data_IF_510136156331
#
_entry.id   IF_510136156331
#
_cell.length_a   1.000
_cell.length_b   1.000
_cell.length_c   1.000
_cell.angle_alpha   90.00
_cell.angle_beta   90.00
_cell.angle_gamma   90.00
#
_symmetry.space_group_name_H-M   'P 1'
#
loop_
_entity.id
_entity.type
_entity.pdbx_description
1 polymer ?
#
# COMPACT_ATOMS: atom_id res chain seq x y z
N UNK A 1 1.32 20.14 12.75
CA UNK A 1 -0.36 20.25 12.48
C UNK A 1 -0.79 18.26 12.02
N UNK A 2 0.38 17.56 11.78
CA UNK A 2 0.41 16.14 11.81
C UNK A 2 -0.23 14.83 12.64
N UNK A 3 0.67 15.77 14.03
CA UNK A 3 0.85 15.26 15.43
C UNK A 3 -0.49 15.33 16.11
N UNK A 4 -1.41 16.64 16.05
CA UNK A 4 -2.50 16.49 16.86
C UNK A 4 -3.57 15.54 16.58
N UNK A 5 -3.65 15.62 14.96
CA UNK A 5 -4.89 14.56 14.74
C UNK A 5 -4.34 12.53 15.05
N UNK A 6 -3.38 12.30 14.90
CA UNK A 6 -2.68 11.22 15.09
C UNK A 6 -2.92 11.14 16.43
N UNK A 7 -2.55 11.77 17.36
CA UNK A 7 -2.81 11.53 18.70
C UNK A 7 -4.10 11.29 19.35
N UNK A 8 -5.01 12.50 18.81
CA UNK A 8 -6.24 12.40 18.65
C UNK A 8 -6.76 10.99 18.75
N UNK A 9 -5.97 10.69 17.20
CA UNK A 9 -7.36 9.22 16.99
C UNK A 9 -6.52 8.32 17.70
N UNK A 10 -5.58 7.92 17.61
CA UNK A 10 -4.89 6.85 18.84
C UNK A 10 -5.31 6.63 20.05
N UNK A 11 -5.82 7.96 20.79
CA UNK A 11 -5.84 8.56 22.20
C UNK A 11 -7.28 7.31 22.09
N UNK A 12 -8.52 7.97 21.01
CA UNK A 12 -9.34 7.10 21.11
C UNK A 12 -9.88 6.23 21.26
N UNK A 13 -8.61 4.99 20.64
CA UNK A 13 -8.48 3.49 20.20
C UNK A 13 -7.36 2.83 21.65
N UNK A 14 -6.70 3.74 22.26
CA UNK A 14 -6.01 3.62 23.53
C UNK A 14 -6.54 2.37 24.39
N UNK A 15 -6.07 1.71 25.28
CA UNK A 15 -6.63 1.08 25.84
C UNK A 15 -5.93 0.20 27.17
N UNK A 16 -5.47 0.94 28.23
CA UNK A 16 -4.50 0.27 29.13
C UNK A 16 -4.51 -0.79 29.43
N UNK A 17 -3.09 -1.09 29.54
CA UNK A 17 -2.88 -3.08 29.59
C UNK A 17 -2.92 -4.34 28.24
N UNK A 18 -3.06 -2.89 27.03
CA UNK A 18 -3.33 -4.18 25.68
C UNK A 18 -1.99 -3.97 25.48
N UNK A 19 -1.99 -5.13 24.90
CA UNK A 19 -0.71 -5.94 23.87
C UNK A 19 -0.73 -4.98 23.03
N UNK A 20 -0.03 -3.82 22.17
CA UNK A 20 0.04 -3.55 20.61
C UNK A 20 1.38 -4.52 20.22
N UNK A 21 1.62 -5.09 20.34
CA UNK A 21 2.46 -5.83 19.58
C UNK A 21 1.66 -7.11 18.47
N UNK A 22 0.31 -6.96 18.73
CA UNK A 22 -0.10 -7.83 18.27
C UNK A 22 -1.35 -7.20 16.96
N UNK A 23 -2.05 -7.83 16.11
CA UNK A 23 -3.35 -7.92 15.33
C UNK A 23 -3.20 -6.39 14.72
N UNK A 24 -4.34 -6.05 14.88
CA UNK A 24 -4.35 -4.50 14.22
C UNK A 24 -4.21 -3.24 15.36
N UNK A 25 -3.84 -3.90 15.99
CA UNK A 25 -3.02 -2.38 17.21
C UNK A 25 -1.00 -3.27 16.71
N UNK A 26 -0.75 -3.89 16.14
CA UNK A 26 0.42 -3.60 15.32
C UNK A 26 0.69 -2.84 14.02
N UNK A 27 -0.35 -1.99 13.85
CA UNK A 27 0.03 -1.15 12.92
C UNK A 27 1.00 -0.13 13.16
N UNK A 28 2.01 0.05 11.88
CA UNK A 28 3.04 1.12 12.41
C UNK A 28 2.47 2.77 12.27
N UNK A 29 2.68 3.11 13.89
CA UNK A 29 2.25 4.44 14.04
C UNK A 29 1.67 4.31 15.82
N UNK A 30 0.89 3.29 15.59
CA UNK A 30 0.04 2.73 17.12
C UNK A 30 0.73 1.98 18.12
N UNK A 31 1.52 1.13 17.95
CA UNK A 31 2.93 1.13 18.92
C UNK A 31 3.53 2.25 19.66
N UNK A 32 3.95 3.00 18.41
CA UNK A 32 4.80 3.93 18.78
C UNK A 32 4.53 5.26 19.61
N UNK A 33 3.12 5.47 19.43
CA UNK A 33 2.02 6.18 20.12
C UNK A 33 1.92 5.52 21.51
N UNK A 34 1.39 4.29 21.70
CA UNK A 34 1.11 3.92 23.03
C UNK A 34 2.83 3.82 23.77
N UNK A 35 3.54 3.93 23.61
CA UNK A 35 5.06 4.91 23.99
C UNK A 35 5.11 5.86 24.76
N UNK A 36 4.09 6.97 23.86
CA UNK A 36 4.06 8.20 24.02
C UNK A 36 2.64 8.36 24.92
N UNK A 37 2.12 8.03 24.84
CA UNK A 37 0.67 7.87 25.85
C UNK A 37 1.14 7.31 26.98
N UNK A 38 2.11 6.23 27.05
CA UNK A 38 2.53 5.82 28.31
C UNK A 38 3.26 6.84 29.11
N UNK A 39 4.47 7.20 28.57
CA UNK A 39 4.82 8.26 28.77
C UNK A 39 5.05 9.30 29.42
N UNK A 40 3.97 9.70 28.84
CA UNK A 40 2.95 11.47 29.07
C UNK A 40 2.30 11.12 30.32
N UNK A 41 1.75 9.89 30.59
CA UNK A 41 1.24 9.75 32.06
C UNK A 41 2.22 10.02 33.09
N UNK A 42 3.54 9.69 32.86
CA UNK A 42 4.36 9.15 33.80
C UNK A 42 5.62 10.53 33.70
N UNK A 43 5.54 11.69 33.26
CA UNK A 43 6.13 13.10 32.93
C UNK A 43 5.22 14.17 33.15
N UNK A 44 5.50 14.53 34.38
CA UNK A 44 4.90 15.81 35.38
C UNK A 44 5.51 17.11 34.37
N UNK A 45 4.25 17.55 33.74
CA UNK A 45 4.70 19.06 33.02
C UNK A 45 5.73 19.64 32.25
N UNK A 46 6.91 18.69 32.17
CA UNK A 46 7.89 18.86 31.43
C UNK A 46 7.63 19.04 30.05
N UNK A 47 7.37 20.12 29.60
CA UNK A 47 7.03 20.20 27.87
C UNK A 47 8.26 19.62 27.44
N UNK A 48 9.56 20.24 27.09
CA UNK A 48 10.18 19.67 26.50
C UNK A 48 10.56 18.25 26.26
N UNK A 49 10.47 17.42 27.77
CA UNK A 49 11.13 16.09 27.17
C UNK A 49 9.85 15.37 26.79
N UNK A 50 8.24 15.93 26.90
CA UNK A 50 7.29 15.53 25.70
C UNK A 50 7.53 15.90 24.20
N UNK A 51 7.72 17.15 23.92
CA UNK A 51 8.57 17.40 22.19
C UNK A 51 9.49 16.43 22.01
N UNK A 52 10.53 16.19 22.96
CA UNK A 52 12.00 15.43 22.28
C UNK A 52 10.96 13.90 22.08
N UNK A 53 10.24 13.57 23.28
CA UNK A 53 9.88 12.04 22.87
C UNK A 53 9.17 12.21 21.15
N UNK A 54 7.96 12.82 21.37
CA UNK A 54 7.28 13.02 20.47
C UNK A 54 7.69 13.17 18.89
N UNK A 55 9.42 13.99 18.94
CA UNK A 55 10.21 13.82 17.94
C UNK A 55 10.81 12.30 17.45
N UNK A 56 11.33 11.70 18.82
CA UNK A 56 11.71 10.58 18.48
C UNK A 56 10.61 9.64 17.74
N UNK A 57 9.49 9.77 18.22
CA UNK A 57 8.41 8.83 17.57
C UNK A 57 8.27 9.20 16.07
N UNK A 58 8.04 10.21 15.83
CA UNK A 58 7.79 10.60 14.31
C UNK A 58 9.22 9.83 13.82
N UNK A 59 10.30 10.38 14.50
CA UNK A 59 11.68 9.55 13.36
C UNK A 59 11.42 8.07 13.34
N UNK A 60 10.69 7.61 14.20
CA UNK A 60 10.30 5.78 14.31
C UNK A 60 9.25 5.52 13.35
N UNK A 61 8.55 6.51 13.45
CA UNK A 61 7.01 6.09 12.35
C UNK A 61 7.44 6.12 11.15
N UNK A 62 8.41 7.01 10.74
CA UNK A 62 9.07 7.52 9.29
C UNK A 62 9.81 6.11 9.09
N UNK A 63 10.98 6.00 10.09
CA UNK A 63 11.51 4.93 9.85
C UNK A 63 11.18 3.38 8.88
N UNK A 64 10.04 2.97 10.33
CA UNK A 64 9.52 1.90 9.86
C UNK A 64 8.43 1.97 8.78
N UNK A 65 7.74 3.07 8.17
CA UNK A 65 6.89 3.12 7.03
C UNK A 65 8.40 2.73 5.37
N UNK A 66 9.66 3.69 5.91
CA UNK A 66 10.33 3.47 5.06
C UNK A 66 10.64 1.74 4.88
N UNK A 67 11.47 1.56 6.05
CA UNK A 67 11.62 -0.13 6.31
C UNK A 67 10.52 -1.19 5.70
N UNK A 68 9.02 -0.57 5.70
CA UNK A 68 7.75 -1.86 5.46
C UNK A 68 7.84 -0.89 3.88
N UNK A 69 8.00 -0.14 3.02
CA UNK A 69 7.63 -0.06 1.59
C UNK A 69 9.04 -0.67 1.35
N UNK A 70 9.99 -1.15 1.68
CA UNK A 70 11.61 -1.43 1.06
C UNK A 70 11.01 -2.79 1.25
N UNK A 71 10.67 -3.60 2.30
CA UNK A 71 10.49 -4.72 1.79
C UNK A 71 9.17 -5.23 1.65
N UNK A 72 8.22 -4.38 1.23
CA UNK A 72 7.33 -4.69 0.07
C UNK A 72 7.60 -4.62 -1.31
N UNK A 73 8.20 -3.48 -1.30
CA UNK A 73 9.07 -3.24 -2.92
C UNK A 73 9.37 -4.70 -3.10
N UNK A 74 10.59 -5.63 -2.26
CA UNK A 74 11.50 -6.47 -2.32
C UNK A 74 10.38 -7.40 -2.82
N UNK A 75 9.44 -7.86 -1.91
CA UNK A 75 8.31 -9.01 -1.85
C UNK A 75 7.92 -8.84 -3.48
N UNK A 76 7.26 -7.45 -4.01
CA UNK A 76 6.93 -7.60 -5.32
C UNK A 76 7.84 -7.82 -6.36
N UNK A 77 8.88 -7.47 -6.08
CA UNK A 77 9.95 -7.62 -7.25
C UNK A 77 10.87 -8.74 -6.81
N UNK A 78 10.07 -9.71 -6.14
CA UNK A 78 10.82 -11.23 -5.64
C UNK A 78 9.47 -11.91 -6.29
N UNK A 79 8.15 -11.49 -6.43
CA UNK A 79 6.97 -12.14 -6.81
C UNK A 79 6.78 -11.86 -8.94
N UNK A 80 7.59 -11.19 -9.23
CA UNK A 80 7.54 -10.72 -10.61
C UNK A 80 8.77 -11.77 -11.19
N UNK A 81 9.72 -11.54 -10.36
CA UNK A 81 10.81 -12.64 -10.64
C UNK A 81 10.74 -14.14 -10.76
N UNK A 82 10.50 -14.56 -9.58
CA UNK A 82 10.54 -15.94 -9.05
C UNK A 82 8.97 -16.95 -9.40
N UNK A 83 7.64 -15.77 -9.65
CA UNK A 83 6.42 -16.59 -9.76
C UNK A 83 5.93 -15.93 -11.33
N UNK A 84 6.99 -15.56 -12.23
CA UNK A 84 6.88 -15.55 -13.72
C UNK A 84 5.70 -14.78 -13.65
N UNK A 85 5.31 -13.72 -13.19
CA UNK A 85 4.20 -13.29 -13.60
C UNK A 85 3.94 -12.55 -14.90
N UNK A 86 5.04 -11.81 -14.90
CA UNK A 86 5.45 -10.88 -16.35
C UNK A 86 5.07 -11.71 -17.51
N UNK A 87 5.31 -13.31 -17.27
CA UNK A 87 5.21 -14.35 -18.46
C UNK A 87 3.63 -14.86 -18.45
N UNK A 88 3.20 -14.80 -17.33
CA UNK A 88 1.98 -14.93 -17.46
C UNK A 88 0.95 -13.81 -18.10
N UNK A 89 1.24 -12.54 -17.88
CA UNK A 89 0.79 -11.49 -18.49
C UNK A 89 0.71 -11.57 -20.00
N UNK A 90 2.23 -11.40 -20.18
CA UNK A 90 2.50 -11.79 -21.83
C UNK A 90 2.25 -12.72 -22.69
N UNK A 91 1.39 -14.08 -21.61
CA UNK A 91 0.93 -15.16 -22.32
C UNK A 91 -0.58 -14.79 -22.89
N UNK A 92 -1.13 -14.11 -21.88
CA UNK A 92 -2.46 -13.52 -21.98
C UNK A 92 -2.61 -12.81 -22.87
N UNK A 93 -1.42 -11.56 -23.49
CA UNK A 93 -1.70 -10.75 -23.97
C UNK A 93 -1.35 -11.56 -25.93
N UNK A 94 -0.41 -12.54 -25.59
CA UNK A 94 -0.03 -13.32 -26.86
C UNK A 94 -1.47 -13.82 -27.23
N UNK A 95 -1.82 -14.82 -26.34
CA UNK A 95 -3.06 -15.05 -26.89
C UNK A 95 -3.93 -14.76 -26.99
N UNK A 96 -4.22 -13.44 -26.52
CA UNK A 96 -5.34 -12.67 -26.68
C UNK A 96 -5.34 -12.01 -28.42
N UNK A 97 -3.96 -11.72 -28.60
CA UNK A 97 -3.53 -10.85 -29.93
C UNK A 97 -3.70 -11.94 -31.01
N UNK A 98 -3.72 -12.84 -31.05
CA UNK A 98 -3.24 -14.19 -31.72
C UNK A 98 -4.65 -14.98 -31.78
N UNK A 99 -5.73 -14.76 -31.12
CA UNK A 99 -7.44 -15.33 -31.14
C UNK A 99 -7.89 -13.81 -32.07
N UNK A 100 -7.70 -12.56 -31.89
CA UNK A 100 -7.65 -11.26 -32.55
C UNK A 100 -7.27 -11.41 -33.69
N UNK A 101 -6.23 -12.02 -34.49
CA UNK A 101 -5.57 -12.01 -35.57
C UNK A 101 -6.60 -13.13 -36.19
N UNK A 102 -6.36 -14.06 -35.95
CA UNK A 102 -7.39 -15.53 -35.84
C UNK A 102 -8.92 -15.44 -36.29
N UNK A 103 -9.64 -14.36 -36.03
CA UNK A 103 -11.30 -13.86 -35.94
C UNK A 103 -10.90 -12.59 -37.04
N UNK A 104 -10.15 -11.88 -37.23
CA UNK A 104 -9.65 -10.69 -38.13
C UNK A 104 -9.57 -11.67 -39.50
N UNK A 105 -8.79 -12.77 -39.44
CA UNK A 105 -8.73 -13.60 -41.13
C UNK A 105 -9.58 -14.12 -41.35
N UNK A 106 -10.48 -14.85 -40.39
CA UNK A 106 -11.76 -15.23 -40.46
C UNK A 106 -13.31 -14.66 -41.51
N UNK A 107 -13.10 -13.25 -40.50
CA UNK A 107 -14.30 -12.66 -40.78
C UNK A 107 -14.32 -11.22 -41.30
N UNK A 108 -13.01 -10.58 -41.29
CA UNK A 108 -12.38 -9.41 -41.85
C UNK A 108 -12.32 -9.16 -43.19
N UNK A 109 -12.51 -10.47 -44.34
CA UNK A 109 -12.92 -9.95 -45.43
C UNK A 109 -14.28 -10.06 -45.80
N UNK A 110 -14.94 -9.88 -45.30
CA UNK A 110 -16.73 -9.06 -45.10
C UNK A 110 -16.73 -7.80 -46.08
N UNK A 111 -16.19 -7.75 -47.27
CA UNK A 111 -16.00 -6.70 -48.59
C UNK A 111 -17.45 -6.51 -48.34
N UNK A 112 -18.38 -5.58 -47.74
CA UNK A 112 -19.69 -5.08 -48.27
C UNK A 112 -19.36 -4.30 -49.33
N UNK A 113 -19.77 -5.27 -50.24
CA UNK A 113 -20.02 -4.51 -51.94
C UNK A 113 -21.08 -3.54 -52.05
N UNK A 114 -20.46 -2.26 -51.52
CA UNK A 114 -21.80 -1.68 -51.68
C UNK A 114 -21.64 -1.48 -53.10
N UNK A 115 -23.20 -1.84 -53.39
CA UNK A 115 -23.68 -1.85 -55.09
C UNK A 115 -24.44 -0.98 -55.25
N UNK A 116 -24.08 0.29 -55.20
CA UNK A 116 -24.74 1.70 -55.89
C UNK A 116 -24.41 1.86 -57.05
N UNK A 117 -24.76 1.34 -57.70
CA UNK A 117 -24.84 1.49 -59.54
C UNK A 117 -26.79 2.30 -59.82
N UNK A 118 -26.85 3.64 -58.72
CA UNK A 118 -27.99 3.91 -59.95
C UNK A 118 -27.40 5.18 -60.34
N UNK A 119 -26.80 5.35 -61.48
CA UNK A 119 -27.41 6.33 -62.68
C UNK A 119 -26.55 6.47 -64.00
#
# INVERSE_FOLDING_TARGET
MLHARLVDEVRLIFIPDVDYTKGICWSIGVPEMDIYLREETNIDEDNESKETILQSLISNIWHNTCLLICHQLDKIQWLINEKMWLCIISLVLTFSKEIKKKLLMKYGGISFCNHARIL
#
